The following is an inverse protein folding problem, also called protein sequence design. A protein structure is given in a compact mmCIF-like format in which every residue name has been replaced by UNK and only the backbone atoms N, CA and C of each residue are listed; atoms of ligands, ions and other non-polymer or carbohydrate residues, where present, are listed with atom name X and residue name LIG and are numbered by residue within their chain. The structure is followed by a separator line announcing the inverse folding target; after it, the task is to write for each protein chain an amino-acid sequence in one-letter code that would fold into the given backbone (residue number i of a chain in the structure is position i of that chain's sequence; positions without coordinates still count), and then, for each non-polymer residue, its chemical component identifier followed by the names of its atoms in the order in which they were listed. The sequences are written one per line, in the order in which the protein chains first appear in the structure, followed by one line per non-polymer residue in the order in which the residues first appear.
data_IF_214334606534
#
_entry.id   IF_214334606534
#
_cell.length_a   1.000
_cell.length_b   1.000
_cell.length_c   1.000
_cell.angle_alpha   90.00
_cell.angle_beta   90.00
_cell.angle_gamma   90.00
#
_symmetry.space_group_name_H-M   'P 1'
#
loop_
_entity.id
_entity.type
_entity.pdbx_description
1 polymer ?
#
# COMPACT_ATOMS: atom_id res chain seq x y z
N UNK A 1 -6.49 -19.24 -6.05
CA UNK A 1 -5.35 -18.37 -5.14
C UNK A 1 -4.05 -19.15 -4.95
N UNK A 2 -2.87 -18.44 -4.92
CA UNK A 2 -1.58 -19.39 -4.28
C UNK A 2 -1.47 -18.51 -3.28
N UNK A 3 -1.41 -18.63 -2.29
CA UNK A 3 -0.23 -17.95 -1.34
C UNK A 3 1.20 -18.55 -1.01
N UNK A 4 2.36 -17.62 -1.28
CA UNK A 4 3.69 -17.97 -0.86
C UNK A 4 4.41 -17.33 0.11
N UNK A 5 5.17 -17.72 0.74
CA UNK A 5 6.04 -17.36 2.07
C UNK A 5 7.73 -17.56 1.40
N UNK A 6 8.54 -16.65 1.22
CA UNK A 6 9.84 -16.47 0.12
C UNK A 6 10.68 -15.98 1.87
N UNK A 7 11.17 -16.58 2.25
CA UNK A 7 12.53 -16.78 3.48
C UNK A 7 13.16 -17.17 2.89
N UNK A 8 15.00 -16.54 3.74
CA UNK A 8 15.95 -16.68 3.06
C UNK A 8 16.56 -18.07 3.05
N UNK A 9 15.54 -19.22 3.71
CA UNK A 9 16.20 -20.63 4.08
C UNK A 9 15.13 -21.27 2.59
N UNK A 10 14.56 -20.59 2.31
CA UNK A 10 13.46 -21.14 0.92
C UNK A 10 13.71 -20.29 -0.42
N UNK A 11 15.37 -20.19 -1.11
CA UNK A 11 15.13 -19.60 -2.08
C UNK A 11 13.92 -19.38 -3.42
N UNK A 12 13.07 -18.82 -3.25
CA UNK A 12 11.96 -19.26 -3.82
C UNK A 12 11.89 -18.36 -4.70
N UNK A 13 12.86 -17.49 -5.06
CA UNK A 13 13.08 -16.11 -6.03
C UNK A 13 12.68 -16.62 -7.37
N UNK A 14 13.07 -17.38 -7.96
CA UNK A 14 12.26 -17.93 -9.49
C UNK A 14 10.84 -17.80 -9.67
N UNK A 15 10.04 -18.79 -8.72
CA UNK A 15 8.71 -18.68 -8.16
C UNK A 15 8.03 -17.55 -8.52
N UNK A 16 8.73 -16.80 -7.60
CA UNK A 16 8.18 -14.98 -7.53
C UNK A 16 7.94 -14.81 -9.37
N UNK A 17 8.82 -14.75 -10.14
CA UNK A 17 9.22 -14.64 -11.34
C UNK A 17 7.95 -14.77 -11.90
N UNK A 18 8.13 -16.07 -12.24
CA UNK A 18 6.75 -17.32 -12.47
C UNK A 18 5.03 -17.02 -12.47
N UNK A 19 5.01 -16.91 -11.05
CA UNK A 19 3.98 -17.11 -10.69
C UNK A 19 3.32 -14.86 -11.04
N UNK A 20 4.28 -14.18 -10.84
CA UNK A 20 4.18 -12.64 -11.22
C UNK A 20 3.52 -12.71 -13.07
N UNK A 21 4.52 -13.05 -13.51
CA UNK A 21 4.32 -13.80 -15.23
C UNK A 21 2.59 -14.33 -15.26
N UNK A 22 2.16 -15.11 -15.02
CA UNK A 22 1.01 -15.60 -15.28
C UNK A 22 -0.53 -15.13 -14.71
N UNK A 23 -0.36 -14.36 -13.40
CA UNK A 23 -1.42 -13.81 -13.14
C UNK A 23 -0.73 -12.89 -11.75
N UNK A 24 -1.99 -11.69 -11.60
CA UNK A 24 -1.09 -10.60 -11.00
C UNK A 24 -1.02 -11.37 -9.24
N UNK A 25 -0.32 -10.31 -8.28
CA UNK A 25 0.22 -11.13 -6.90
C UNK A 25 0.09 -9.85 -6.17
N UNK A 26 0.11 -9.89 -4.92
CA UNK A 26 -0.23 -9.10 -3.96
C UNK A 26 1.15 -9.21 -2.78
N UNK A 27 1.98 -8.71 -3.03
CA UNK A 27 3.40 -8.73 -2.05
C UNK A 27 2.97 -7.96 -0.83
N UNK A 28 3.56 -8.70 0.26
CA UNK A 28 4.24 -7.82 1.81
C UNK A 28 5.42 -8.32 1.63
N UNK A 29 5.88 -6.96 2.11
CA UNK A 29 7.47 -6.90 2.74
C UNK A 29 7.51 -6.89 4.06
N UNK A 30 8.17 -7.57 4.79
CA UNK A 30 8.29 -7.64 6.21
C UNK A 30 9.27 -7.50 6.87
N UNK A 31 10.04 -7.60 8.18
CA UNK A 31 10.93 -8.16 9.37
C UNK A 31 10.12 -9.01 10.80
N UNK A 32 11.09 -9.58 10.50
CA UNK A 32 10.80 -10.73 11.53
C UNK A 32 11.30 -9.69 13.12
N UNK A 33 11.65 -9.03 13.22
CA UNK A 33 12.00 -7.86 14.48
C UNK A 33 10.74 -6.88 14.49
N UNK A 34 10.04 -7.02 13.72
CA UNK A 34 9.39 -5.77 13.64
C UNK A 34 7.67 -5.75 14.49
N UNK A 35 7.62 -4.97 15.55
CA UNK A 35 6.49 -5.46 16.58
C UNK A 35 5.29 -5.09 15.48
N UNK A 36 5.50 -3.96 14.61
CA UNK A 36 4.41 -3.93 13.35
C UNK A 36 3.77 -4.72 12.79
N UNK A 37 5.25 -5.26 11.80
CA UNK A 37 4.64 -6.66 11.12
C UNK A 37 3.71 -7.67 11.74
N UNK A 38 4.37 -8.38 13.11
CA UNK A 38 3.65 -9.29 13.85
C UNK A 38 1.94 -8.70 14.17
N UNK A 39 1.88 -8.18 13.98
CA UNK A 39 0.11 -7.37 14.61
C UNK A 39 -0.29 -7.63 13.42
N UNK A 40 -0.04 -7.01 12.23
CA UNK A 40 -0.76 -7.31 10.76
C UNK A 40 -0.71 -8.60 10.53
N UNK A 41 0.29 -9.57 10.55
CA UNK A 41 -0.06 -10.89 10.14
C UNK A 41 -0.80 -11.59 10.86
N UNK A 42 -1.64 -11.67 12.02
CA UNK A 42 -3.13 -12.28 11.95
C UNK A 42 -4.02 -11.40 10.79
N UNK A 43 -3.96 -10.11 10.64
CA UNK A 43 -4.78 -9.67 9.51
C UNK A 43 -4.31 -10.13 8.50
N UNK A 44 -2.94 -10.78 8.13
CA UNK A 44 -2.67 -10.99 6.84
C UNK A 44 -3.32 -12.18 6.60
N UNK A 45 -3.18 -12.97 7.49
CA UNK A 45 -3.43 -14.37 7.59
C UNK A 45 -5.21 -14.73 7.00
N UNK A 46 -5.88 -13.97 8.06
CA UNK A 46 -6.78 -13.31 7.85
C UNK A 46 -7.68 -13.33 6.56
N UNK A 47 -6.70 -13.13 5.31
CA UNK A 47 -6.92 -12.49 4.19
C UNK A 47 -7.15 -14.12 3.15
N UNK A 48 -5.80 -15.18 3.57
CA UNK A 48 -6.34 -16.52 3.30
C UNK A 48 -7.52 -16.92 3.33
N UNK A 49 -8.15 -16.77 4.30
CA UNK A 49 -9.41 -17.17 4.88
C UNK A 49 -10.65 -16.41 4.28
N UNK A 50 -10.48 -15.70 3.25
CA UNK A 50 -11.78 -14.73 2.82
C UNK A 50 -11.89 -15.57 1.62
N UNK A 51 -13.29 -15.88 1.66
CA UNK A 51 -13.93 -16.67 0.33
C UNK A 51 -14.00 -15.84 -0.92
N UNK A 52 -14.69 -14.43 -0.60
CA UNK A 52 -14.03 -13.56 -1.59
C UNK A 52 -12.86 -13.24 -2.36
N UNK A 53 -11.93 -13.49 -1.57
CA UNK A 53 -10.74 -13.67 -2.29
C UNK A 53 -10.49 -14.99 -3.33
N UNK A 54 -11.09 -15.99 -3.10
CA UNK A 54 -10.49 -17.28 -3.40
C UNK A 54 -10.84 -17.64 -5.10
N UNK A 55 -12.10 -16.79 -5.13
CA UNK A 55 -12.94 -16.73 -7.01
C UNK A 55 -11.75 -16.12 -7.60
N UNK A 56 -10.65 -15.24 -7.68
CA UNK A 56 -9.75 -14.42 -8.19
C UNK A 56 -8.24 -14.98 -8.27
N UNK A 57 -8.14 -15.18 -9.58
CA UNK A 57 -6.60 -15.71 -10.25
C UNK A 57 -5.73 -14.55 -9.60
N UNK A 58 -5.11 -14.83 -8.27
CA UNK A 58 -4.10 -14.17 -7.55
C UNK A 58 -3.16 -14.49 -6.66
N UNK A 59 -2.35 -14.65 -6.69
CA UNK A 59 -1.25 -15.05 -5.89
C UNK A 59 -1.24 -13.59 -4.47
N UNK A 60 -0.74 -14.58 -3.20
CA UNK A 60 -0.41 -13.37 -1.95
C UNK A 60 0.53 -14.19 -1.69
N UNK A 61 1.86 -12.79 -1.74
CA UNK A 61 3.27 -13.62 -1.68
C UNK A 61 3.93 -12.72 -0.35
N UNK A 62 4.26 -12.90 0.73
CA UNK A 62 5.12 -12.58 1.69
C UNK A 62 6.48 -13.09 1.43
N UNK A 63 7.43 -11.48 1.41
CA UNK A 63 8.82 -11.75 1.25
C UNK A 63 9.50 -10.86 2.51
N UNK A 64 10.01 -11.75 3.03
CA UNK A 64 11.63 -11.48 3.86
C UNK A 64 12.30 -9.91 3.39
N UNK A 65 12.70 -9.09 4.30
CA UNK A 65 13.40 -8.24 4.24
C UNK A 65 14.82 -8.50 3.75
N UNK A 66 15.63 -9.79 3.65
CA UNK A 66 16.59 -10.34 3.46
C UNK A 66 16.26 -10.77 2.16
N UNK A 67 14.88 -11.44 1.67
CA UNK A 67 15.02 -11.62 -0.10
C UNK A 67 15.06 -10.86 -0.92
N UNK A 68 14.77 -9.06 -0.59
CA UNK A 68 14.29 -8.14 -1.65
C UNK A 68 15.93 -8.19 -2.31
N UNK A 69 17.04 -8.70 -2.01
CA UNK A 69 18.00 -8.31 -2.80
C UNK A 69 18.10 -9.24 -3.54
N UNK A 70 17.90 -10.42 -3.14
CA UNK A 70 18.25 -11.83 -4.47
C UNK A 70 16.90 -11.73 -5.14
N UNK A 71 15.56 -10.95 -5.27
CA UNK A 71 14.47 -10.87 -6.22
C UNK A 71 14.89 -9.74 -7.08
N UNK A 72 15.10 -9.74 -8.25
CA UNK A 72 15.39 -8.67 -9.08
C UNK A 72 13.78 -8.09 -9.52
N UNK A 73 13.40 -7.31 -8.79
CA UNK A 73 11.86 -7.05 -9.05
C UNK A 73 11.41 -5.55 -8.56
N UNK A 74 10.96 -4.51 -9.34
CA UNK A 74 11.23 -3.18 -8.53
C UNK A 74 9.51 -3.18 -7.69
N UNK A 75 9.05 -4.30 -7.17
CA UNK A 75 8.35 -4.82 -6.09
C UNK A 75 9.03 -4.92 -4.68
N UNK A 76 10.22 -5.42 -4.88
CA UNK A 76 10.98 -5.17 -3.71
C UNK A 76 11.73 -3.58 -3.48
N UNK A 77 11.54 -2.89 -3.87
CA UNK A 77 12.27 -1.38 -3.68
C UNK A 77 11.31 -0.96 -2.37
N UNK A 78 12.27 -1.43 -1.03
CA UNK A 78 11.53 -0.57 0.19
C UNK A 78 11.36 0.93 0.29
N UNK A 79 10.65 2.06 0.48
CA UNK A 79 10.56 3.56 0.32
C UNK A 79 10.33 4.19 1.45
N UNK A 80 9.89 3.28 2.52
CA UNK A 80 9.22 4.06 3.59
C UNK A 80 9.34 3.02 4.96
N UNK A 81 9.80 2.02 4.93
CA UNK A 81 10.14 0.92 6.21
C UNK A 81 8.93 -0.24 6.11
N UNK A 82 9.15 -1.09 7.01
CA UNK A 82 8.26 -2.19 7.23
C UNK A 82 6.39 -1.97 8.05
N UNK A 83 5.49 -2.60 7.80
CA UNK A 83 5.61 -3.31 6.54
C UNK A 83 5.23 -2.49 5.41
N UNK A 84 5.67 -2.95 4.35
CA UNK A 84 5.32 -2.27 2.84
C UNK A 84 4.36 -3.42 2.61
N UNK A 85 3.18 -2.93 1.87
CA UNK A 85 2.18 -3.87 1.05
C UNK A 85 2.38 -3.17 -0.34
N UNK A 86 2.38 -4.01 -1.63
CA UNK A 86 2.42 -3.86 -2.80
C UNK A 86 1.42 -4.49 -3.86
N UNK A 87 1.22 -3.86 -4.94
CA UNK A 87 0.20 -5.00 -6.09
C UNK A 87 1.38 -5.12 -7.45
N UNK A 88 1.53 -6.13 -7.42
CA UNK A 88 2.15 -6.65 -8.93
C UNK A 88 1.26 -7.12 -10.16
N UNK A 89 1.09 -6.22 -10.96
CA UNK A 89 1.05 -7.05 -12.17
C UNK A 89 0.97 -8.20 -12.82
N UNK A 90 0.04 -8.65 -13.48
CA UNK A 90 0.67 -9.63 -14.08
C UNK A 90 1.33 -9.24 -15.42
N UNK A 91 2.60 -9.66 -15.74
CA UNK A 91 3.97 -9.41 -16.45
C UNK A 91 4.97 -9.12 -15.80
N UNK A 92 4.62 -9.22 -13.81
CA UNK A 92 5.86 -8.75 -13.23
C UNK A 92 6.21 -7.24 -13.40
N UNK A 93 5.00 -6.48 -13.54
CA UNK A 93 5.62 -5.16 -13.23
C UNK A 93 5.01 -4.54 -11.79
N UNK A 94 5.77 -3.90 -11.59
CA UNK A 94 5.14 -3.10 -10.40
C UNK A 94 3.36 -2.09 -10.47
N UNK A 95 2.58 -2.41 -10.06
CA UNK A 95 1.53 -1.94 -9.98
C UNK A 95 1.64 -1.01 -8.76
N UNK A 96 -0.01 -0.79 -8.33
CA UNK A 96 0.43 0.29 -6.85
C UNK A 96 0.23 -0.19 -5.41
N UNK A 97 1.00 0.79 -5.28
CA UNK A 97 1.22 0.76 -3.75
C UNK A 97 -0.09 0.51 -2.78
N UNK A 98 -0.17 0.19 -1.93
CA UNK A 98 -1.33 0.03 -0.40
C UNK A 98 -0.27 0.51 0.50
N UNK A 99 -1.49 2.16 0.27
CA UNK A 99 -1.25 2.97 1.69
C UNK A 99 -2.26 2.91 2.37
N UNK A 100 -2.85 2.33 2.42
CA UNK A 100 -4.58 2.01 3.51
C UNK A 100 -4.30 1.28 4.82
N UNK A 101 -5.48 1.33 5.53
CA UNK A 101 -5.38 0.90 7.02
C UNK A 101 -4.79 -0.76 7.07
N UNK A 102 -3.90 -1.37 8.48
CA UNK A 102 -3.40 -2.12 8.51
C UNK A 102 -4.57 -3.21 8.51
N UNK A 103 -5.63 -3.07 8.35
CA UNK A 103 -6.77 -4.04 9.10
C UNK A 103 -7.60 -4.80 7.36
N UNK A 104 -8.22 -6.02 7.86
CA UNK A 104 -8.07 -7.20 6.88
C UNK A 104 -9.30 -6.18 6.12
N UNK A 105 -10.11 -5.89 6.29
CA UNK A 105 -11.54 -5.42 5.48
C UNK A 105 -10.66 -3.95 4.62
N UNK A 106 -10.02 -3.65 5.17
CA UNK A 106 -9.28 -2.45 4.08
C UNK A 106 -8.27 -3.12 2.75
N UNK A 107 -7.55 -4.00 3.55
CA UNK A 107 -6.74 -5.18 2.36
C UNK A 107 -7.58 -5.74 1.15
N UNK A 108 -9.12 -6.32 2.03
CA UNK A 108 -9.70 -7.14 1.18
C UNK A 108 -10.80 -6.35 0.18
N UNK A 109 -11.05 -4.73 0.42
CA UNK A 109 -11.72 -4.40 -0.34
C UNK A 109 -10.72 -3.40 -1.63
N UNK A 110 -9.36 -3.09 -1.21
CA UNK A 110 -8.10 -3.08 -2.26
C UNK A 110 -8.27 -3.49 -3.19
N UNK A 111 -7.98 -5.15 -3.00
CA UNK A 111 -7.95 -6.58 -3.64
C UNK A 111 -8.74 -6.26 -4.21
N UNK A 112 -10.25 -6.30 -3.91
CA UNK A 112 -11.33 -6.57 -5.06
C UNK A 112 -11.50 -5.62 -6.29
N UNK A 113 -10.92 -3.70 -5.63
CA UNK A 113 -11.13 -2.89 -6.24
C UNK A 113 -9.97 -2.97 -7.50
N UNK A 114 -8.49 -3.20 -7.32
CA UNK A 114 -8.03 -3.36 -7.69
C UNK A 114 -8.19 -4.56 -8.94
N UNK A 115 -8.15 -5.44 -8.23
CA UNK A 115 -8.13 -7.08 -8.90
C UNK A 115 -9.45 -7.09 -9.90
N UNK A 116 -10.50 -6.32 -9.73
CA UNK A 116 -11.24 -6.10 -10.80
C UNK A 116 -10.96 -4.54 -12.00
N UNK A 117 -10.22 -4.23 -11.37
CA UNK A 117 -10.21 -2.73 -12.22
C UNK A 117 -9.29 -3.70 -13.47
N UNK A 118 -8.15 -4.57 -13.19
CA UNK A 118 -7.26 -5.17 -13.87
C UNK A 118 -8.45 -5.90 -15.47
N UNK A 119 -9.73 -6.26 -15.06
CA UNK A 119 -10.48 -6.64 -15.90
C UNK A 119 -11.14 -5.69 -16.76
N UNK A 120 -11.27 -4.19 -16.44
CA UNK A 120 -12.42 -2.66 -16.61
C UNK A 120 -10.99 -1.82 -16.87
N UNK A 121 -9.75 -1.96 -17.60
CA UNK A 121 -8.84 -1.35 -18.70
C UNK A 121 -9.64 -0.42 -19.74
N UNK A 122 -10.70 -0.06 -19.44
CA UNK A 122 -11.01 1.50 -19.96
C UNK A 122 -11.72 2.61 -19.24
N UNK A 123 -11.59 2.81 -18.20
CA UNK A 123 -11.95 4.03 -17.23
C UNK A 123 -11.63 4.50 -16.16
N UNK A 124 -10.41 5.07 -16.51
CA UNK A 124 -10.21 6.46 -15.48
C UNK A 124 -10.61 6.33 -13.68
N UNK A 125 -9.48 6.58 -12.86
CA UNK A 125 -9.48 7.45 -12.14
C UNK A 125 -9.20 6.73 -10.37
N UNK A 126 -7.74 7.24 -10.06
CA UNK A 126 -7.62 6.96 -8.91
C UNK A 126 -6.85 7.88 -7.79
N UNK A 127 -7.19 8.98 -8.02
CA UNK A 127 -7.06 10.09 -7.07
C UNK A 127 -7.30 9.86 -5.63
N UNK A 128 -6.39 9.91 -4.50
CA UNK A 128 -6.90 9.86 -3.31
C UNK A 128 -5.43 10.70 -2.46
N UNK A 129 -5.20 11.98 -2.83
CA UNK A 129 -4.71 12.90 -2.12
C UNK A 129 -5.50 13.38 -0.81
N UNK A 130 -4.94 12.65 0.19
CA UNK A 130 -5.37 12.90 1.81
C UNK A 130 -4.56 14.39 2.01
N UNK A 131 -4.96 15.38 1.55
CA UNK A 131 -4.00 16.20 2.23
C UNK A 131 -4.90 16.35 3.62
N UNK A 132 -4.29 16.65 4.86
CA UNK A 132 -4.72 16.78 6.04
C UNK A 132 -4.53 18.28 6.18
N UNK A 133 -5.76 18.73 6.76
CA UNK A 133 -5.63 20.25 6.67
C UNK A 133 -5.16 20.74 8.11
N UNK A 134 -3.93 21.04 8.27
CA UNK A 134 -3.19 21.33 9.62
C UNK A 134 -4.07 23.05 9.81
N UNK A 135 -5.07 22.90 10.99
CA UNK A 135 -5.72 23.75 11.01
C UNK A 135 -4.93 24.55 12.25
N UNK A 136 -4.30 25.63 11.71
CA UNK A 136 -3.60 26.51 13.39
C UNK A 136 -4.11 27.70 13.25
N UNK A 137 -4.54 28.48 14.14
CA UNK A 137 -5.67 28.86 15.05
C UNK A 137 -5.45 30.28 14.93
N UNK A 138 -6.61 30.69 14.78
CA UNK A 138 -7.32 32.11 15.32
C UNK A 138 -5.68 33.28 15.75
N UNK A 139 -5.68 34.77 14.95
CA UNK A 139 -5.78 35.98 15.93
C UNK A 139 -6.61 36.87 15.41
N UNK A 140 -7.49 37.29 15.49
CA UNK A 140 -8.33 38.26 15.91
C UNK A 140 -7.33 39.77 15.75
N UNK A 141 -7.45 40.62 15.27
CA UNK A 141 -7.43 42.21 15.64
C UNK A 141 -7.26 42.91 14.40
N UNK A 142 -8.75 43.34 14.26
CA UNK A 142 -9.41 44.68 14.21
C UNK A 142 -9.38 45.67 13.71
N UNK A 143 -9.78 45.98 11.98
CA UNK A 143 -8.96 47.10 11.79
C UNK A 143 -10.10 48.18 12.52
N UNK A 144 -9.30 49.37 12.87
CA UNK A 144 -10.21 50.83 13.04
C UNK A 144 -9.16 51.22 12.04
N UNK A 145 -9.59 52.22 10.78
CA UNK A 145 -9.31 53.47 10.11
C UNK A 145 -9.86 54.62 11.26
N UNK A 146 -9.55 55.73 11.74
CA UNK A 146 -10.14 57.03 11.48
C UNK A 146 -8.31 57.98 11.46
N UNK A 147 -8.09 58.30 10.29
CA UNK A 147 -8.71 59.41 9.30
C UNK A 147 -8.89 61.11 10.29
N UNK A 148 -7.97 61.85 10.08
CA UNK A 148 -8.06 63.27 10.26
C UNK A 148 -7.69 64.10 10.93
N UNK A 149 -7.30 65.04 10.86
CA UNK A 149 -7.38 66.75 11.73
C UNK A 149 -6.14 66.44 12.95
N UNK A 150 -5.51 67.35 13.01
CA UNK A 150 -5.09 68.58 12.09
C UNK A 150 -4.29 69.91 13.16
N UNK A 151 -3.74 70.75 13.15
CA UNK A 151 -3.37 71.90 13.93
C UNK A 151 -2.45 71.78 15.14
N UNK A 152 -1.35 73.06 14.90
CA UNK A 152 -0.91 73.53 16.41
C UNK A 152 0.64 72.50 17.01
N UNK A 153 1.53 73.03 17.39
CA UNK A 153 1.70 74.69 17.56
C UNK A 153 3.31 74.63 17.20
#
# INVERSE_FOLDING_TARGET
MKFISITPENNNADEFIKITSEMPAFVKLYSPTCGHCVAMQKAWNALKTQDALKDYDMAIIEVHSDELDNIDSPAMTVNGGFPTIRKVLKNGKLGKDYNGDRSTKDMVKFIEDEFKETLNKGMTGGGRKKKSKKKTKRRKSIKRRKSIKSRRN
#
